data_IF_173413025649
#
_entry.id   IF_173413025649
#
_cell.length_a   1.000
_cell.length_b   1.000
_cell.length_c   1.000
_cell.angle_alpha   90.00
_cell.angle_beta   90.00
_cell.angle_gamma   90.00
#
_symmetry.space_group_name_H-M   'P 1'
#
loop_
_entity.id
_entity.type
_entity.pdbx_description
1 polymer ?
#
# COMPACT_ATOMS: atom_id res chain seq x y z
N UNK A 1 4.80 -41.26 8.64
CA UNK A 1 5.03 -39.80 8.79
C UNK A 1 6.28 -39.86 9.31
N UNK A 2 7.28 -39.25 7.60
CA UNK A 2 8.73 -38.85 8.18
C UNK A 2 9.01 -37.85 9.57
N UNK A 3 10.07 -37.95 10.10
CA UNK A 3 10.15 -36.86 11.00
C UNK A 3 10.24 -35.59 10.23
N UNK A 4 10.43 -35.39 9.47
CA UNK A 4 10.54 -34.45 8.31
C UNK A 4 9.18 -33.23 8.62
N UNK A 5 7.98 -34.15 8.47
CA UNK A 5 6.47 -33.99 8.37
C UNK A 5 6.19 -32.98 9.31
N UNK A 6 6.87 -33.39 10.54
CA UNK A 6 6.37 -32.43 11.98
C UNK A 6 6.80 -31.21 11.94
N UNK A 7 7.90 -31.24 11.46
CA UNK A 7 8.98 -29.94 11.54
C UNK A 7 8.16 -28.80 10.72
N UNK A 8 7.63 -28.85 9.57
CA UNK A 8 7.13 -28.16 8.45
C UNK A 8 5.40 -28.00 8.76
N UNK A 9 4.94 -28.68 9.45
CA UNK A 9 3.51 -28.26 9.87
C UNK A 9 3.53 -27.26 10.89
N UNK A 10 4.68 -27.16 11.70
CA UNK A 10 4.67 -25.85 12.69
C UNK A 10 5.02 -24.62 12.03
N UNK A 11 6.01 -25.02 10.82
CA UNK A 11 6.85 -23.77 9.91
C UNK A 11 5.29 -23.24 9.32
N UNK A 12 4.63 -24.00 8.83
CA UNK A 12 3.08 -23.72 7.93
C UNK A 12 2.72 -22.97 8.99
N UNK A 13 1.95 -23.20 9.88
CA UNK A 13 1.01 -22.92 11.33
C UNK A 13 1.42 -21.72 11.82
N UNK A 14 2.93 -21.37 12.18
CA UNK A 14 3.38 -20.01 11.81
C UNK A 14 3.35 -19.04 10.89
N UNK A 15 3.07 -19.51 9.67
CA UNK A 15 3.06 -18.44 8.37
C UNK A 15 1.72 -18.58 8.31
N UNK A 16 0.93 -19.18 8.41
CA UNK A 16 -0.92 -19.32 8.46
C UNK A 16 -0.94 -18.02 9.49
N UNK A 17 -0.49 -18.33 11.13
CA UNK A 17 -0.83 -16.78 11.86
C UNK A 17 -0.47 -15.97 11.45
N UNK A 18 0.91 -16.00 10.99
CA UNK A 18 1.09 -14.51 10.45
C UNK A 18 0.52 -13.88 9.24
N UNK A 19 0.34 -14.33 8.24
CA UNK A 19 -0.26 -13.95 7.33
C UNK A 19 -2.05 -13.66 7.56
N UNK A 20 -2.55 -13.97 8.68
CA UNK A 20 -3.83 -14.12 9.42
C UNK A 20 -4.17 -12.45 10.28
N UNK A 21 -2.93 -12.59 10.52
CA UNK A 21 -2.58 -11.43 11.85
C UNK A 21 -2.06 -10.05 10.86
N UNK A 22 -1.36 -10.43 9.34
CA UNK A 22 -1.35 -9.20 8.60
C UNK A 22 -2.93 -8.86 7.90
N UNK A 23 -3.30 -9.53 7.63
CA UNK A 23 -4.70 -9.87 6.96
C UNK A 23 -5.97 -8.87 7.64
N UNK A 24 -5.51 -8.93 9.06
CA UNK A 24 -6.43 -7.54 10.44
C UNK A 24 -6.45 -6.38 9.81
N UNK A 25 -5.26 -6.54 9.30
CA UNK A 25 -4.56 -4.26 9.22
C UNK A 25 -4.36 -3.89 10.07
N UNK A 26 -5.16 -2.93 10.62
CA UNK A 26 -4.65 -1.82 11.34
C UNK A 26 -5.49 -2.59 13.06
N UNK A 27 -5.94 -3.39 12.85
CA UNK A 27 -6.89 -4.21 13.92
C UNK A 27 -8.29 -3.73 13.77
N UNK A 28 -9.38 -4.16 15.00
CA UNK A 28 -10.91 -4.22 14.80
C UNK A 28 -11.08 -2.44 15.31
N UNK A 29 -10.17 -2.31 16.19
CA UNK A 29 -10.87 -0.20 16.61
C UNK A 29 -10.49 0.84 15.39
N UNK A 30 -9.35 0.42 14.51
CA UNK A 30 -8.81 1.03 13.36
C UNK A 30 -9.67 1.13 12.32
N UNK A 31 -10.13 0.07 11.71
CA UNK A 31 -10.97 -0.72 11.07
C UNK A 31 -12.39 -0.30 11.27
N UNK A 32 -12.68 0.04 12.87
CA UNK A 32 -14.36 0.53 13.16
C UNK A 32 -14.25 2.11 13.18
N UNK A 33 -12.81 2.63 12.92
CA UNK A 33 -13.01 4.36 13.19
C UNK A 33 -12.99 4.37 11.24
N UNK A 34 -12.34 3.80 10.33
CA UNK A 34 -12.10 3.88 8.62
C UNK A 34 -13.46 3.47 8.68
N UNK A 35 -14.53 3.28 8.71
CA UNK A 35 -15.61 2.93 8.82
C UNK A 35 -16.87 3.80 9.21
N UNK A 36 -16.81 4.22 10.24
CA UNK A 36 -17.81 5.51 11.40
C UNK A 36 -16.95 7.01 10.45
N UNK A 37 -16.13 6.94 9.85
CA UNK A 37 -15.95 7.85 8.68
C UNK A 37 -16.91 7.79 7.10
N UNK A 38 -17.44 6.64 6.64
CA UNK A 38 -17.95 6.43 5.79
C UNK A 38 -16.77 5.54 4.76
N UNK A 39 -15.75 5.28 4.85
CA UNK A 39 -14.82 4.84 4.16
C UNK A 39 -14.24 3.54 4.03
N UNK A 40 -14.10 2.84 3.24
CA UNK A 40 -13.79 1.41 2.90
C UNK A 40 -12.58 1.19 3.57
N UNK A 41 -12.20 -0.13 4.17
CA UNK A 41 -10.68 -0.38 3.96
C UNK A 41 -9.86 -0.51 3.04
N UNK A 42 -8.72 -1.03 2.78
CA UNK A 42 -7.44 -1.18 1.63
C UNK A 42 -7.99 -2.65 0.97
N UNK A 43 -8.37 -3.68 2.39
CA UNK A 43 -8.66 -4.97 1.16
C UNK A 43 -10.64 -4.83 0.69
N UNK A 44 -10.70 -4.05 1.27
CA UNK A 44 -12.44 -3.70 0.75
C UNK A 44 -12.75 -3.21 -0.21
N UNK A 45 -11.66 -2.04 -0.24
CA UNK A 45 -11.48 -1.75 -1.90
C UNK A 45 -11.23 -2.23 -2.92
N UNK A 46 -10.30 -3.15 -2.63
CA UNK A 46 -9.63 -4.50 -3.72
C UNK A 46 -10.84 -4.97 -4.12
N UNK A 47 -11.62 -5.96 -3.21
CA UNK A 47 -12.85 -6.87 -3.16
C UNK A 47 -13.63 -6.28 -3.52
N UNK A 48 -14.24 -4.99 -3.90
CA UNK A 48 -15.47 -4.07 -4.60
C UNK A 48 -14.84 -3.80 -6.00
N UNK A 49 -13.35 -3.59 -6.06
CA UNK A 49 -12.83 -2.77 -7.71
C UNK A 49 -12.52 -4.30 -8.36
N UNK A 50 -12.43 -5.42 -8.17
CA UNK A 50 -11.84 -6.33 -8.86
C UNK A 50 -12.90 -7.31 -9.08
N UNK A 51 -12.40 -8.20 -9.98
CA UNK A 51 -12.95 -9.33 -10.49
C UNK A 51 -13.09 -10.49 -9.21
N UNK A 52 -14.16 -11.01 -8.78
CA UNK A 52 -14.04 -12.23 -7.73
C UNK A 52 -12.86 -13.26 -7.81
N UNK A 53 -11.84 -13.62 -6.42
CA UNK A 53 -11.34 -14.23 -6.74
C UNK A 53 -9.95 -13.80 -7.77
N UNK A 54 -9.69 -12.95 -8.19
CA UNK A 54 -8.27 -12.43 -9.10
C UNK A 54 -7.51 -11.83 -8.33
N UNK A 55 -7.55 -11.38 -7.15
CA UNK A 55 -5.95 -10.71 -6.58
C UNK A 55 -5.64 -11.96 -6.07
N UNK A 56 -4.35 -11.43 -6.31
CA UNK A 56 -2.83 -12.06 -5.81
C UNK A 56 -2.02 -11.31 -5.40
N UNK A 57 -1.79 -11.17 -3.64
CA UNK A 57 -1.26 -10.28 -3.14
C UNK A 57 0.18 -10.72 -3.40
N UNK A 58 1.02 -9.10 -2.77
CA UNK A 58 2.30 -9.28 -3.28
C UNK A 58 2.59 -8.69 -1.47
N UNK A 59 3.71 -9.25 -1.17
CA UNK A 59 4.19 -9.02 -0.12
C UNK A 59 3.68 -8.78 1.16
N UNK A 60 2.60 -9.81 1.34
CA UNK A 60 1.59 -9.37 2.58
C UNK A 60 2.17 -9.82 4.10
N UNK A 61 3.09 -10.21 4.00
CA UNK A 61 3.98 -10.03 5.26
C UNK A 61 4.97 -8.95 5.05
N UNK A 62 5.08 -8.33 4.21
CA UNK A 62 5.79 -7.09 4.00
C UNK A 62 5.78 -5.87 5.83
N UNK A 63 6.88 -5.32 6.14
CA UNK A 63 6.30 -4.98 7.79
C UNK A 63 6.63 -5.59 8.75
N UNK A 64 7.60 -6.41 8.69
CA UNK A 64 7.77 -7.98 9.07
C UNK A 64 8.31 -7.60 10.59
N UNK A 65 9.92 -7.98 11.09
CA UNK A 65 10.29 -7.96 12.56
C UNK A 65 11.08 -6.71 12.26
N UNK A 66 10.67 -5.19 12.66
CA UNK A 66 11.07 -3.83 12.84
C UNK A 66 12.63 -4.10 14.06
N UNK A 67 13.80 -3.44 13.35
CA UNK A 67 15.18 -3.77 13.72
C UNK A 67 14.73 -2.84 15.23
N UNK A 68 14.43 -3.35 16.24
CA UNK A 68 14.00 -2.99 17.79
C UNK A 68 12.89 -3.64 18.45
N UNK A 69 12.51 -4.76 17.35
CA UNK A 69 11.76 -5.72 18.24
C UNK A 69 10.36 -5.19 18.72
N UNK A 70 9.90 -4.25 17.64
CA UNK A 70 8.83 -3.38 17.46
C UNK A 70 7.48 -4.52 16.78
N UNK A 71 5.99 -4.91 16.82
CA UNK A 71 5.45 -5.60 16.36
C UNK A 71 5.50 -5.58 14.86
N UNK A 72 4.87 -6.47 14.43
CA UNK A 72 4.59 -6.64 12.67
C UNK A 72 3.76 -5.36 12.55
N UNK A 73 4.20 -4.34 11.36
CA UNK A 73 3.09 -3.42 10.71
C UNK A 73 2.51 -4.49 9.72
N UNK A 74 0.90 -4.37 9.58
CA UNK A 74 0.45 -5.44 8.50
C UNK A 74 0.72 -4.47 6.89
N UNK A 75 0.97 -5.72 6.34
CA UNK A 75 1.35 -5.36 4.92
C UNK A 75 2.40 -3.83 4.79
N UNK A 76 3.09 -3.44 5.63
CA UNK A 76 3.72 -2.37 5.96
C UNK A 76 2.65 -1.21 5.29
N UNK A 77 1.15 -0.93 5.59
CA UNK A 77 0.42 -0.14 5.23
C UNK A 77 0.35 -0.07 3.45
N UNK A 78 0.35 -1.06 2.95
CA UNK A 78 0.29 -1.16 1.41
C UNK A 78 0.00 -2.25 0.62
N UNK A 79 -1.16 -2.53 0.50
CA UNK A 79 -1.97 -3.28 0.34
C UNK A 79 -2.05 -3.84 -1.57
N UNK A 80 -1.54 -4.48 -2.30
CA UNK A 80 -0.85 -4.57 -3.66
C UNK A 80 -0.52 -5.66 -4.20
N UNK A 81 -0.58 -5.84 -5.81
CA UNK A 81 -0.51 -7.55 -6.52
C UNK A 81 -1.35 -7.04 -7.20
N UNK A 82 -1.21 -8.39 -8.11
CA UNK A 82 -1.92 -8.27 -9.35
C UNK A 82 -3.64 -8.85 -9.21
N UNK A 83 -4.55 -8.22 -10.39
CA UNK A 83 -6.03 -8.59 -10.51
C UNK A 83 -6.53 -8.30 -11.88
N UNK A 84 -7.83 -8.50 -11.68
CA UNK A 84 -8.95 -8.52 -12.68
C UNK A 84 -9.29 -7.69 -12.79
N UNK A 85 -9.78 -7.05 -14.13
CA UNK A 85 -11.45 -5.83 -14.20
C UNK A 85 -12.04 -6.43 -15.19
N UNK A 86 -12.93 -6.58 -15.52
CA UNK A 86 -13.76 -7.66 -16.53
C UNK A 86 -12.94 -8.02 -17.47
N UNK A 87 -11.94 -9.67 -16.51
CA UNK A 87 -11.39 -10.34 -17.44
C UNK A 87 -9.81 -10.01 -17.63
N UNK A 88 -9.64 -8.33 -17.71
CA UNK A 88 -8.61 -7.81 -18.10
C UNK A 88 -7.47 -7.99 -17.00
N UNK A 89 -6.37 -7.68 -16.95
CA UNK A 89 -5.62 -8.34 -16.17
C UNK A 89 -4.82 -6.45 -15.59
N UNK A 90 -4.51 -6.20 -14.24
CA UNK A 90 -3.68 -5.17 -13.75
C UNK A 90 -2.77 -5.30 -12.81
N UNK A 91 -2.52 -3.95 -12.47
CA UNK A 91 -1.60 -4.09 -10.96
C UNK A 91 -2.20 -3.21 -10.37
N UNK A 92 -2.51 -3.25 -8.76
CA UNK A 92 -2.80 -2.41 -7.90
C UNK A 92 -1.99 -1.93 -7.12
N UNK A 93 -2.20 -0.80 -6.26
CA UNK A 93 -0.96 -0.38 -5.20
C UNK A 93 -2.02 0.33 -4.05
N UNK A 94 -2.72 0.01 -2.93
CA UNK A 94 -4.26 0.26 -2.05
C UNK A 94 -2.83 0.85 -0.79
N UNK A 95 -3.22 1.77 -0.31
CA UNK A 95 -2.90 2.43 0.89
C UNK A 95 -3.52 2.23 2.15
N UNK A 96 -3.28 1.62 3.08
CA UNK A 96 -4.05 1.25 4.11
C UNK A 96 -3.89 2.42 5.67
N UNK A 97 -4.95 3.32 5.43
CA UNK A 97 -5.00 4.50 6.43
C UNK A 97 -4.72 4.01 8.21
N UNK A 98 -5.85 2.52 7.91
CA UNK A 98 -5.61 1.82 9.54
C UNK A 98 -4.51 1.32 9.86
N UNK A 99 -3.37 1.34 9.23
CA UNK A 99 -1.93 1.33 9.53
C UNK A 99 -1.20 2.06 9.38
N UNK A 100 -0.49 2.75 10.71
CA UNK A 100 -0.12 3.84 10.92
C UNK A 100 -0.64 4.89 9.84
N UNK A 101 -1.72 5.53 9.86
CA UNK A 101 -2.14 6.54 8.54
C UNK A 101 -1.88 6.42 7.47
N UNK A 102 -1.80 4.86 6.94
CA UNK A 102 -1.03 4.74 5.42
C UNK A 102 0.05 5.39 5.42
N UNK A 103 0.85 5.53 6.24
CA UNK A 103 2.33 6.38 5.96
C UNK A 103 3.24 5.15 5.66
N UNK A 104 4.03 6.09 4.62
CA UNK A 104 4.72 5.34 3.96
C UNK A 104 6.47 4.86 4.82
N UNK A 105 6.48 3.59 4.84
CA UNK A 105 8.21 2.92 5.60
C UNK A 105 8.62 2.46 4.40
N UNK A 106 10.05 2.10 4.66
CA UNK A 106 10.98 1.52 4.32
C UNK A 106 9.89 0.38 2.82
N UNK A 107 9.71 -0.99 3.70
CA UNK A 107 8.85 -2.07 3.25
C UNK A 107 8.28 -1.61 2.37
N UNK A 108 7.27 -0.61 2.74
CA UNK A 108 5.84 0.13 1.93
C UNK A 108 6.65 0.09 0.16
N UNK A 109 7.33 1.54 0.56
CA UNK A 109 8.20 2.19 -0.37
C UNK A 109 8.63 1.08 -1.63
N UNK A 110 9.57 -0.05 -1.21
CA UNK A 110 10.21 -1.06 -1.22
C UNK A 110 8.78 -1.94 -2.11
N UNK A 111 7.89 -2.45 -1.33
CA UNK A 111 6.57 -2.84 -2.58
C UNK A 111 6.41 -2.46 -3.48
N UNK A 112 6.12 -1.15 -3.36
CA UNK A 112 5.76 -0.05 -4.04
C UNK A 112 6.67 0.17 -5.15
N UNK A 113 7.18 -0.47 -5.42
CA UNK A 113 8.51 -0.02 -6.63
C UNK A 113 8.54 -1.47 -7.07
N UNK A 114 8.51 -2.23 -6.63
CA UNK A 114 8.27 -4.12 -6.78
C UNK A 114 7.02 -3.99 -7.99
N UNK A 115 5.74 -3.54 -7.15
CA UNK A 115 4.65 -3.30 -8.16
C UNK A 115 4.46 -2.48 -9.54
N UNK A 116 4.71 -1.13 -9.22
CA UNK A 116 4.90 -0.44 -10.15
C UNK A 116 6.19 -0.73 -10.71
N UNK A 117 6.91 -1.62 -10.95
CA UNK A 117 8.12 -2.35 -12.15
C UNK A 117 7.44 -3.68 -12.61
N UNK A 118 6.56 -4.58 -11.86
CA UNK A 118 6.05 -5.24 -12.32
C UNK A 118 4.86 -4.85 -13.27
N UNK A 119 4.40 -4.02 -13.06
CA UNK A 119 3.48 -3.33 -14.56
C UNK A 119 4.35 -2.89 -15.79
N UNK A 120 5.62 -2.09 -15.21
CA UNK A 120 6.21 -1.85 -16.46
C UNK A 120 6.69 -3.11 -17.03
N UNK A 121 7.44 -4.08 -16.88
CA UNK A 121 7.67 -5.23 -17.10
C UNK A 121 6.67 -6.41 -18.18
N UNK A 122 5.11 -5.85 -17.60
CA UNK A 122 4.50 -7.02 -17.93
C UNK A 122 3.23 -6.08 -18.76
N UNK A 123 3.53 -4.78 -19.00
CA UNK A 123 2.50 -3.99 -19.81
C UNK A 123 1.28 -3.99 -19.29
N UNK A 124 1.33 -3.99 -17.99
CA UNK A 124 -0.08 -4.16 -17.59
C UNK A 124 -0.49 -2.47 -16.64
N UNK A 125 -1.63 -2.49 -16.83
CA UNK A 125 -2.73 -1.07 -16.57
C UNK A 125 -2.03 -0.86 -15.18
N UNK A 126 -2.02 0.05 -14.24
CA UNK A 126 -1.47 0.57 -12.83
C UNK A 126 -2.33 1.32 -12.11
N UNK A 127 -3.45 0.79 -11.22
CA UNK A 127 -3.91 1.01 -10.32
C UNK A 127 -3.60 1.77 -8.71
N UNK A 128 -3.57 3.37 -8.79
CA UNK A 128 -3.11 3.76 -7.66
C UNK A 128 -3.94 3.87 -6.52
N UNK A 129 -4.24 3.40 -5.85
CA UNK A 129 -5.43 4.10 -4.61
C UNK A 129 -4.66 4.61 -3.42
N UNK A 130 -5.08 6.10 -3.06
CA UNK A 130 -4.04 6.54 -2.02
C UNK A 130 -4.99 7.21 -1.27
N UNK A 131 -4.42 7.09 0.38
CA UNK A 131 -5.11 7.15 1.18
C UNK A 131 -4.38 7.28 2.55
N UNK A 132 -3.11 7.81 3.09
CA UNK A 132 -1.91 8.21 3.35
C UNK A 132 -1.42 9.61 3.92
N UNK A 133 -0.97 9.25 4.98
CA UNK A 133 -0.02 10.57 5.06
C UNK A 133 1.43 11.00 4.67
N UNK A 134 1.91 10.52 3.77
CA UNK A 134 2.97 10.28 3.04
C UNK A 134 3.79 9.69 4.39
N UNK A 135 5.30 10.09 3.81
CA UNK A 135 6.94 9.55 4.55
C UNK A 135 6.29 9.32 5.87
N UNK A 136 6.64 8.57 6.15
CA UNK A 136 6.77 7.84 7.82
C UNK A 136 7.80 8.64 8.61
N UNK A 137 7.41 9.38 9.73
CA UNK A 137 8.14 9.96 10.72
C UNK A 137 9.54 9.46 11.51
N UNK A 138 9.45 8.15 10.85
CA UNK A 138 9.75 6.85 11.88
C UNK A 138 11.55 6.59 11.29
N UNK A 139 10.77 6.75 9.78
CA UNK A 139 11.87 6.36 8.87
C UNK A 139 13.97 6.87 8.73
N UNK A 140 13.90 7.81 9.05
CA UNK A 140 15.26 8.32 9.26
C UNK A 140 15.93 7.31 10.66
N UNK A 141 15.35 6.95 11.75
CA UNK A 141 16.04 6.42 12.71
C UNK A 141 16.37 5.12 12.43
N UNK A 142 15.55 4.22 11.26
CA UNK A 142 15.46 2.83 10.57
C UNK A 142 17.10 2.50 10.15
N UNK A 143 17.47 1.58 10.52
CA UNK A 143 18.83 1.23 9.50
C UNK A 143 18.33 0.50 8.16
N UNK A 144 17.62 1.13 7.95
CA UNK A 144 17.13 0.75 6.50
C UNK A 144 17.99 1.54 5.33
N UNK A 145 18.51 0.48 4.58
CA UNK A 145 19.48 1.63 3.24
C UNK A 145 18.28 1.77 2.24
N UNK A 146 18.44 3.05 1.94
CA UNK A 146 17.76 3.72 0.65
C UNK A 146 16.26 2.82 0.40
N UNK A 147 15.44 2.75 0.21
CA UNK A 147 14.41 1.91 -0.36
C UNK A 147 14.38 2.62 -2.10
N UNK A 148 14.06 2.05 -2.79
CA UNK A 148 14.23 2.79 -4.25
C UNK A 148 12.78 3.45 -4.76
N UNK A 149 12.99 4.54 -4.61
CA UNK A 149 12.15 5.06 -5.28
C UNK A 149 11.34 4.95 -6.14
N UNK A 150 10.23 5.52 -5.93
CA UNK A 150 9.06 4.86 -7.52
C UNK A 150 8.90 6.17 -8.05
N UNK A 151 8.91 7.33 -8.09
CA UNK A 151 8.41 8.36 -8.80
C UNK A 151 9.10 8.12 -10.42
N UNK A 152 10.07 8.01 -10.58
CA UNK A 152 10.61 8.02 -11.40
C UNK A 152 10.26 6.31 -12.73
N UNK A 153 9.92 5.40 -11.56
CA UNK A 153 9.47 3.93 -12.24
C UNK A 153 8.14 4.65 -12.53
N UNK A 154 7.20 4.96 -11.63
CA UNK A 154 6.06 5.67 -12.44
C UNK A 154 5.61 6.81 -13.40
N UNK A 155 6.79 7.37 -13.45
CA UNK A 155 7.16 8.33 -14.98
C UNK A 155 7.39 7.76 -15.84
N UNK A 156 8.15 6.51 -16.10
CA UNK A 156 8.45 5.48 -17.03
C UNK A 156 7.70 4.69 -17.69
N UNK A 157 6.25 4.96 -16.40
CA UNK A 157 5.08 4.14 -17.50
C UNK A 157 4.49 4.79 -18.40
N UNK A 158 4.56 6.41 -18.55
CA UNK A 158 3.68 7.16 -19.47
C UNK A 158 4.18 6.66 -20.75
N UNK A 159 2.73 7.15 -21.49
CA UNK A 159 2.99 6.28 -22.69
C UNK A 159 2.72 4.52 -22.96
N UNK A 160 3.31 4.08 -21.94
CA UNK A 160 3.55 2.57 -22.18
C UNK A 160 1.99 1.82 -21.63
N UNK A 161 2.08 2.18 -20.67
CA UNK A 161 0.45 1.56 -19.60
C UNK A 161 -0.46 2.42 -19.12
N UNK A 162 -1.68 2.39 -19.21
CA UNK A 162 -2.76 3.16 -18.29
C UNK A 162 -2.53 3.08 -16.89
N UNK A 163 -2.24 4.45 -16.39
CA UNK A 163 -1.96 4.65 -15.11
C UNK A 163 -3.26 5.38 -14.51
N UNK A 164 -4.01 4.69 -13.26
CA UNK A 164 -4.81 5.33 -12.95
C UNK A 164 -5.28 6.07 -11.61
N UNK A 165 -5.01 7.16 -10.95
CA UNK A 165 -5.16 7.80 -9.25
C UNK A 165 -6.16 7.65 -9.17
N UNK A 166 -6.65 6.87 -7.89
CA UNK A 166 -7.93 6.93 -7.34
C UNK A 166 -7.33 7.88 -5.67
N UNK A 167 -7.97 8.92 -5.36
CA UNK A 167 -7.80 9.44 -4.28
C UNK A 167 -8.96 9.53 -3.40
N UNK A 168 -8.82 8.51 -2.27
CA UNK A 168 -9.99 8.26 -1.56
C UNK A 168 -9.73 8.54 -0.14
N UNK A 169 -9.00 9.20 -0.19
CA UNK A 169 -8.76 10.28 1.71
C UNK A 169 -7.62 11.28 1.50
N UNK A 170 -7.05 11.34 2.38
CA UNK A 170 -5.32 12.36 2.29
C UNK A 170 -4.15 11.52 1.75
N UNK A 171 -4.05 12.72 0.99
CA UNK A 171 -2.62 12.23 -0.14
C UNK A 171 -2.08 13.22 0.42
N UNK A 172 -0.66 12.84 1.08
CA UNK A 172 0.28 13.85 1.06
C UNK A 172 1.44 13.74 0.81
N UNK A 173 2.47 15.11 0.57
CA UNK A 173 3.99 14.66 0.14
C UNK A 173 4.43 13.77 -1.11
N UNK A 174 4.75 12.79 -1.08
CA UNK A 174 5.15 11.95 -1.64
C UNK A 174 4.27 10.86 -2.36
N UNK A 175 3.02 10.42 -1.83
CA UNK A 175 2.09 9.57 -2.65
C UNK A 175 1.29 10.85 -3.49
N UNK A 176 1.04 11.93 -2.98
CA UNK A 176 0.03 13.15 -3.97
C UNK A 176 1.47 13.28 -4.83
N UNK A 177 2.50 13.57 -4.83
CA UNK A 177 3.50 13.65 -6.03
C UNK A 177 3.62 12.02 -6.98
N UNK A 178 3.41 11.22 -6.59
CA UNK A 178 3.35 10.10 -7.39
C UNK A 178 1.57 9.89 -7.94
N UNK A 179 0.67 10.47 -7.61
CA UNK A 179 -0.41 10.83 -8.02
C UNK A 179 -0.95 11.17 -9.18
N UNK A 180 0.46 12.18 -9.31
CA UNK A 180 -0.10 13.45 -10.35
C UNK A 180 0.61 13.12 -11.69
N UNK A 181 1.34 11.84 -11.21
CA UNK A 181 2.08 11.20 -12.81
C UNK A 181 1.03 9.96 -13.40
N UNK A 182 -0.47 9.71 -12.49
CA UNK A 182 -1.44 9.50 -13.32
C UNK A 182 -1.99 10.05 -14.53
N UNK A 183 -2.00 9.25 -15.59
CA UNK A 183 -3.44 9.29 -17.17
C UNK A 183 -4.62 10.29 -16.43
N UNK A 184 -5.04 9.71 -15.31
CA UNK A 184 -6.37 10.07 -14.73
C UNK A 184 -6.37 9.68 -13.65
N UNK A 185 -6.93 11.12 -13.11
CA UNK A 185 -6.67 11.08 -11.40
C UNK A 185 -8.41 11.10 -11.60
N UNK A 186 -8.98 10.27 -10.38
CA UNK A 186 -10.43 10.21 -9.51
C UNK A 186 -10.43 10.72 -8.12
N UNK A 187 -10.91 11.58 -8.00
CA UNK A 187 -10.91 12.51 -6.39
C UNK A 187 -11.98 11.71 -5.44
N UNK A 188 -12.85 11.24 -4.65
CA UNK A 188 -13.33 11.34 -3.61
C UNK A 188 -14.11 13.05 -2.85
N UNK A 189 -15.09 13.44 -2.92
CA UNK A 189 -15.16 14.90 -2.53
C UNK A 189 -15.08 14.93 -1.41
N UNK A 190 -15.04 14.36 -0.11
CA UNK A 190 -14.18 14.26 0.81
C UNK A 190 -12.50 14.24 1.01
N UNK A 191 -11.97 13.67 0.14
CA UNK A 191 -10.80 13.30 -0.25
C UNK A 191 -9.53 14.51 -0.31
N UNK A 192 -8.88 14.24 0.10
CA UNK A 192 -7.23 15.68 -0.42
C UNK A 192 -6.25 15.07 -0.73
N UNK A 193 -5.11 16.33 -1.60
CA UNK A 193 -4.01 15.69 -2.37
C UNK A 193 -3.33 17.12 -2.20
N UNK A 194 -1.95 17.07 -1.56
CA UNK A 194 -1.01 18.27 -1.67
C UNK A 194 0.07 17.74 -1.20
N UNK A 195 1.09 18.67 -1.68
CA UNK A 195 2.50 18.55 -1.47
C UNK A 195 3.12 18.64 -0.50
N UNK A 196 2.51 19.87 0.37
CA UNK A 196 2.94 20.15 2.06
C UNK A 196 1.62 20.37 2.41
N UNK A 197 1.29 19.62 3.95
CA UNK A 197 -0.04 19.58 4.77
C UNK A 197 -0.17 21.23 5.21
N UNK A 198 -1.10 21.53 5.54
CA UNK A 198 -1.31 22.73 6.36
C UNK A 198 -0.36 23.39 7.25
N UNK A 199 0.08 21.80 8.24
CA UNK A 199 0.52 22.65 9.62
C UNK A 199 1.80 22.89 8.45
N UNK A 200 2.44 22.75 7.87
CA UNK A 200 3.68 23.11 7.63
C UNK A 200 3.51 24.24 6.61
N UNK A 201 2.64 24.66 5.54
CA UNK A 201 2.37 25.51 5.03
C UNK A 201 2.34 26.68 6.23
N UNK A 202 1.82 26.57 7.42
CA UNK A 202 1.53 27.13 8.68
C UNK A 202 2.84 28.06 8.90
N UNK A 203 3.57 26.67 9.43
CA UNK A 203 5.08 26.82 9.84
C UNK A 203 5.95 27.79 9.22
N UNK A 204 6.02 27.75 7.88
CA UNK A 204 6.70 28.02 6.63
C UNK A 204 6.58 30.04 5.90
N UNK A 205 5.13 30.08 6.07
CA UNK A 205 4.37 31.03 5.09
C UNK A 205 3.30 32.23 6.17
N UNK A 206 3.29 31.71 7.12
CA UNK A 206 2.04 32.25 8.43
C UNK A 206 0.83 31.82 7.80
#
# INVERSE_FOLDING_TARGET
MSEHSAGWQALLDQLRQRSDSARQMGGADSIHRQHARGRLTARERIASFTDPHSFSEYGLLAGGNHPGGQPPLAADALVGGTARIDGRPIVLCVEDFTVKGGSIGHPNAAKRARLVRLALERELPLVLMLDGAGERSGNQMERYPNAPGDLQLVADLKGRVPVVTLVLGTSAGHGALTGVFADLIIMAENAAMFSAGPPLVQAALG
#
